data_IF_898538384913
#
_entry.id   IF_898538384913
#
_cell.length_a   1.000
_cell.length_b   1.000
_cell.length_c   1.000
_cell.angle_alpha   90.00
_cell.angle_beta   90.00
_cell.angle_gamma   90.00
#
_symmetry.space_group_name_H-M   'P 1'
#
loop_
_entity.id
_entity.type
_entity.pdbx_description
1 polymer ?
#
# COMPACT_ATOMS: atom_id res chain seq x y z
N UNK A 1 20.10 -9.49 -8.46
CA UNK A 1 20.59 -9.35 -9.75
C UNK A 1 19.44 -8.28 -9.69
N UNK A 2 19.13 -7.20 -9.73
CA UNK A 2 17.98 -6.48 -9.68
C UNK A 2 17.11 -6.24 -10.90
N UNK A 3 16.60 -6.71 -11.72
CA UNK A 3 15.67 -6.59 -12.59
C UNK A 3 14.67 -5.52 -13.10
N UNK A 4 15.56 -4.53 -12.30
CA UNK A 4 15.15 -2.89 -12.79
C UNK A 4 14.21 -1.66 -11.46
N UNK A 5 14.54 -0.85 -11.25
CA UNK A 5 14.40 0.38 -11.92
C UNK A 5 15.91 0.67 -10.96
N UNK A 6 17.04 1.43 -11.92
CA UNK A 6 17.14 2.47 -12.43
C UNK A 6 17.15 2.51 -13.52
N UNK A 7 16.73 4.15 -14.27
CA UNK A 7 16.80 4.50 -15.31
C UNK A 7 16.49 6.36 -15.21
N UNK A 8 17.05 6.94 -16.55
CA UNK A 8 16.96 8.24 -16.42
C UNK A 8 15.78 9.03 -16.02
N UNK A 9 16.13 10.69 -15.28
CA UNK A 9 15.71 10.95 -14.07
C UNK A 9 14.36 11.58 -15.37
N UNK A 10 13.92 11.19 -16.74
CA UNK A 10 12.75 11.62 -17.58
C UNK A 10 12.43 10.40 -17.99
N UNK A 11 12.74 8.91 -17.57
CA UNK A 11 12.08 8.09 -17.78
C UNK A 11 11.08 7.92 -17.65
N UNK A 12 9.80 7.73 -18.31
CA UNK A 12 8.32 7.02 -17.69
C UNK A 12 8.50 5.65 -17.89
N UNK A 13 8.29 5.18 -16.91
CA UNK A 13 7.24 3.92 -17.20
C UNK A 13 5.97 3.16 -16.93
N UNK A 14 5.93 2.48 -18.21
CA UNK A 14 3.64 1.86 -18.36
C UNK A 14 3.78 0.82 -17.46
N UNK A 15 2.49 0.75 -16.78
CA UNK A 15 2.07 -0.53 -16.07
C UNK A 15 2.66 -2.19 -16.74
N UNK A 16 3.03 -1.96 -17.62
CA UNK A 16 3.76 -3.00 -18.15
C UNK A 16 4.98 -3.50 -17.89
N UNK A 17 5.49 -2.41 -17.71
CA UNK A 17 6.71 -2.25 -17.65
C UNK A 17 6.90 -2.32 -16.21
N UNK A 18 6.27 -1.79 -15.18
CA UNK A 18 6.01 -1.99 -13.66
C UNK A 18 5.77 -3.67 -13.46
N UNK A 19 4.76 -4.30 -14.13
CA UNK A 19 4.39 -5.42 -13.87
C UNK A 19 5.87 -6.56 -13.86
N UNK A 20 6.50 -6.09 -15.03
CA UNK A 20 7.76 -7.18 -14.82
C UNK A 20 8.94 -6.95 -13.69
N UNK A 21 8.67 -5.86 -12.64
CA UNK A 21 9.79 -5.61 -11.80
C UNK A 21 10.17 -6.58 -10.98
N UNK A 22 11.47 -6.99 -10.52
CA UNK A 22 10.98 -7.46 -8.90
C UNK A 22 11.39 -7.15 -7.49
N UNK A 23 11.13 -7.43 -6.68
CA UNK A 23 11.22 -6.35 -5.36
C UNK A 23 9.79 -5.82 -4.72
N UNK A 24 10.09 -4.76 -4.00
CA UNK A 24 9.01 -3.81 -3.69
C UNK A 24 9.24 -2.53 -4.13
N UNK A 25 8.56 -2.10 -4.67
CA UNK A 25 8.61 -1.01 -5.94
C UNK A 25 7.12 -0.12 -6.30
N UNK A 26 6.92 1.06 -6.15
CA UNK A 26 5.45 1.76 -6.58
C UNK A 26 6.24 2.44 -7.72
N UNK A 27 5.05 2.22 -8.57
CA UNK A 27 4.82 3.53 -10.02
C UNK A 27 3.87 4.35 -9.85
N UNK A 28 4.46 5.51 -9.62
CA UNK A 28 3.85 6.77 -9.30
C UNK A 28 4.00 8.37 -10.55
N UNK A 29 3.01 8.22 -11.29
CA UNK A 29 3.22 9.42 -12.55
C UNK A 29 4.02 9.28 -13.54
N UNK A 30 4.30 7.92 -13.45
CA UNK A 30 5.76 6.77 -14.72
C UNK A 30 6.75 7.36 -13.93
N UNK A 31 6.87 7.39 -12.52
CA UNK A 31 8.32 7.07 -12.06
C UNK A 31 7.96 6.01 -10.82
N UNK A 32 9.50 4.92 -10.92
CA UNK A 32 10.10 4.60 -9.99
C UNK A 32 10.22 4.58 -8.49
N UNK A 33 9.07 4.30 -7.66
CA UNK A 33 9.98 4.45 -6.15
C UNK A 33 10.55 3.42 -5.71
N UNK A 34 11.57 3.07 -4.68
CA UNK A 34 11.46 1.69 -3.61
C UNK A 34 11.01 2.13 -2.36
N UNK A 35 10.13 1.42 -2.13
CA UNK A 35 10.03 0.77 -0.56
C UNK A 35 10.68 -0.02 0.11
N UNK A 36 12.03 0.34 -0.66
CA UNK A 36 13.16 -0.33 0.37
C UNK A 36 13.75 1.32 0.86
N UNK A 37 14.61 0.79 2.36
CA UNK A 37 14.28 -0.18 3.41
C UNK A 37 12.78 -0.45 3.90
N UNK A 38 12.56 -1.79 4.31
CA UNK A 38 11.28 -2.05 4.73
C UNK A 38 11.26 -1.25 6.16
N UNK A 39 9.76 -1.05 6.48
CA UNK A 39 9.28 -0.60 7.02
C UNK A 39 9.50 -0.97 8.23
N UNK A 40 10.08 0.04 9.32
CA UNK A 40 10.58 -0.44 11.22
C UNK A 40 9.31 -0.84 11.37
N UNK A 41 9.81 -1.58 12.77
CA UNK A 41 8.70 -1.95 14.45
C UNK A 41 8.04 -1.07 14.15
N UNK A 42 8.58 0.11 14.12
CA UNK A 42 7.76 1.56 15.03
C UNK A 42 6.58 1.79 14.05
N UNK A 43 7.20 2.13 12.74
CA UNK A 43 6.59 2.28 11.59
C UNK A 43 5.14 0.90 11.92
N UNK A 44 5.46 0.16 11.70
CA UNK A 44 4.44 -1.15 11.79
C UNK A 44 3.40 -1.08 13.23
N UNK A 45 4.42 -0.74 14.47
CA UNK A 45 2.90 -0.83 15.64
C UNK A 45 2.07 0.55 15.47
N UNK A 46 2.52 1.12 14.81
CA UNK A 46 1.86 2.91 14.72
C UNK A 46 0.65 2.27 13.79
N UNK A 47 1.03 2.03 12.57
CA UNK A 47 0.04 1.26 11.54
C UNK A 47 -0.57 0.71 11.44
N UNK A 48 -0.53 -0.35 12.68
CA UNK A 48 -1.66 -1.70 13.44
C UNK A 48 -2.44 -0.66 14.58
N UNK A 49 -1.55 0.16 14.96
CA UNK A 49 -3.09 0.75 15.82
C UNK A 49 -4.24 1.50 15.20
N UNK A 50 -3.80 2.33 13.72
CA UNK A 50 -4.67 3.02 12.71
C UNK A 50 -5.46 1.87 12.31
N UNK A 51 -4.92 0.60 11.92
CA UNK A 51 -5.64 -0.17 10.97
C UNK A 51 -6.89 -0.67 12.30
N UNK A 52 -6.68 -0.93 13.40
CA UNK A 52 -7.51 -1.14 14.22
C UNK A 52 -8.50 -0.44 14.72
N UNK A 53 -8.60 0.67 14.64
CA UNK A 53 -9.45 1.42 14.90
C UNK A 53 -10.06 1.82 13.75
N UNK A 54 -9.47 2.06 12.72
CA UNK A 54 -10.27 2.10 11.24
C UNK A 54 -11.26 0.69 11.44
N UNK A 55 -10.60 -0.77 11.62
CA UNK A 55 -11.49 -2.26 11.50
C UNK A 55 -12.53 -1.93 12.21
N UNK A 56 -12.29 -1.21 13.73
CA UNK A 56 -13.23 -1.09 14.32
C UNK A 56 -14.89 -0.29 14.41
N UNK A 57 -14.30 0.99 13.33
CA UNK A 57 -15.34 1.60 13.06
C UNK A 57 -16.26 1.29 11.82
N UNK A 58 -15.35 0.49 11.03
CA UNK A 58 -16.50 -0.33 10.03
C UNK A 58 -17.17 -1.34 10.29
N UNK A 59 -16.48 -2.21 10.74
CA UNK A 59 -17.38 -3.23 11.53
C UNK A 59 -18.23 -2.80 12.33
N UNK A 60 -18.61 -2.14 13.67
CA UNK A 60 -19.45 -1.18 14.06
C UNK A 60 -20.71 -0.96 13.36
N UNK A 61 -20.77 -0.30 11.92
CA UNK A 61 -21.76 -0.02 11.02
C UNK A 61 -22.04 -0.90 10.32
N UNK A 62 -21.91 -2.71 10.40
CA UNK A 62 -22.49 -3.54 9.53
C UNK A 62 -23.57 -4.00 10.69
N UNK A 63 -23.25 -3.74 11.83
CA UNK A 63 -24.17 -4.51 12.92
C UNK A 63 -25.30 -3.08 13.58
N UNK A 64 -25.68 -2.34 12.84
CA UNK A 64 -26.64 -1.02 13.00
C UNK A 64 -27.78 -1.72 11.67
N UNK A 65 -27.65 -2.54 11.26
CA UNK A 65 -28.55 -2.87 10.27
C UNK A 65 -29.78 -3.88 10.80
N UNK A 66 -30.06 -4.16 11.98
CA UNK A 66 -31.33 -4.62 12.79
C UNK A 66 -31.73 -3.96 13.71
N UNK A 67 -32.85 -3.05 13.09
CA UNK A 67 -33.78 -2.66 13.22
C UNK A 67 -34.78 -2.70 13.08
N UNK A 68 -34.93 -4.73 13.29
CA UNK A 68 -36.84 -4.62 13.12
C UNK A 68 -36.81 -5.26 14.40
N UNK A 69 -37.67 -4.40 15.39
CA UNK A 69 -39.60 -4.36 16.03
C UNK A 69 -39.28 -5.74 16.58
N UNK A 70 -40.04 -5.06 17.86
CA UNK A 70 -40.67 -5.67 18.87
C UNK A 70 -41.28 -7.33 18.16
#
# INVERSE_FOLDING_TARGET
MDLKPPGHPNERYTYQDYAKWDGRWELINGAPYSMAPAPSFVHQAIVGELQVALRSFFLRKRVRGCHGAV
#
